data_IF_265177601304
#
_entry.id   IF_265177601304
#
_cell.length_a   1.000
_cell.length_b   1.000
_cell.length_c   1.000
_cell.angle_alpha   90.00
_cell.angle_beta   90.00
_cell.angle_gamma   90.00
#
_symmetry.space_group_name_H-M   'P 1'
#
loop_
_entity.id
_entity.type
_entity.pdbx_description
1 polymer ?
#
# COMPACT_ATOMS: atom_id res chain seq x y z
N UNK A 1 24.92 -0.71 -10.43
CA UNK A 1 24.34 -2.05 -9.97
C UNK A 1 23.37 -1.25 -9.25
N UNK A 2 21.96 -1.32 -9.18
CA UNK A 2 20.67 -1.25 -8.63
C UNK A 2 21.06 -2.06 -6.99
N UNK A 3 21.04 -1.21 -5.67
CA UNK A 3 21.09 -2.14 -4.56
C UNK A 3 19.72 -2.55 -4.24
N UNK A 4 19.42 -3.97 -3.74
CA UNK A 4 18.59 -4.68 -3.11
C UNK A 4 17.87 -3.62 -2.34
N UNK A 5 18.16 -3.15 -1.73
CA UNK A 5 17.89 -2.34 -0.81
C UNK A 5 16.74 -0.98 -1.58
N UNK A 6 17.65 -0.67 -2.67
CA UNK A 6 16.87 -0.16 -3.22
C UNK A 6 15.30 -0.32 -4.40
N UNK A 7 15.63 -1.51 -4.62
CA UNK A 7 14.54 -2.43 -4.91
C UNK A 7 12.92 -2.32 -4.03
N UNK A 8 13.05 -2.85 -3.29
CA UNK A 8 12.79 -3.07 -2.17
C UNK A 8 11.97 -1.73 -1.66
N UNK A 9 12.92 -0.76 -1.55
CA UNK A 9 12.33 0.96 -1.05
C UNK A 9 11.03 1.35 -2.29
N UNK A 10 11.80 0.72 -3.32
CA UNK A 10 10.45 0.99 -4.43
C UNK A 10 9.16 0.53 -4.11
N UNK A 11 9.58 -1.07 -4.15
CA UNK A 11 7.88 -1.19 -4.12
C UNK A 11 7.15 -1.35 -2.95
N UNK A 12 7.73 -0.51 -1.80
CA UNK A 12 6.87 0.06 -0.29
C UNK A 12 6.25 1.27 -1.26
N UNK A 13 7.45 2.05 -1.26
CA UNK A 13 6.41 3.03 -2.33
C UNK A 13 5.76 3.38 -2.98
N UNK A 14 5.71 1.83 -4.03
CA UNK A 14 4.50 1.84 -5.18
C UNK A 14 3.39 1.61 -4.33
N UNK A 15 3.36 0.46 -3.95
CA UNK A 15 2.29 0.05 -3.08
C UNK A 15 1.65 1.56 -1.77
N UNK A 16 2.66 2.23 -1.55
CA UNK A 16 2.33 3.24 -0.75
C UNK A 16 1.64 4.47 -1.46
N UNK A 17 1.73 4.25 -2.47
CA UNK A 17 0.80 5.22 -3.75
C UNK A 17 -0.24 5.03 -4.23
N UNK A 18 -0.18 3.54 -4.28
CA UNK A 18 -1.35 2.81 -5.20
C UNK A 18 -2.58 3.00 -3.45
N UNK A 19 -2.33 2.79 -2.48
CA UNK A 19 -3.25 2.88 -1.16
C UNK A 19 -3.65 4.33 -1.35
N UNK A 20 -2.45 5.61 -1.37
CA UNK A 20 -2.91 7.08 -0.93
C UNK A 20 -4.16 7.48 -2.06
N UNK A 21 -3.94 6.43 -3.50
CA UNK A 21 -4.46 7.12 -4.38
C UNK A 21 -6.33 6.40 -4.19
N UNK A 22 -6.28 5.27 -3.59
CA UNK A 22 -7.68 4.73 -3.42
C UNK A 22 -8.35 5.35 -2.26
N UNK A 23 -7.57 5.99 -1.10
CA UNK A 23 -8.38 6.52 0.07
C UNK A 23 -8.54 8.12 -0.22
N UNK A 24 -8.00 8.67 -1.14
CA UNK A 24 -7.81 9.98 -1.09
C UNK A 24 -9.59 10.19 -1.55
N UNK A 25 -10.17 11.35 -0.67
CA UNK A 25 -11.45 11.60 -0.70
C UNK A 25 -12.43 10.75 -0.41
N UNK A 26 -12.44 9.53 -0.19
CA UNK A 26 -12.77 8.21 0.18
C UNK A 26 -14.18 8.79 1.18
N UNK A 27 -15.23 8.75 0.43
CA UNK A 27 -16.50 8.68 1.36
C UNK A 27 -16.62 7.48 2.48
N UNK A 28 -17.25 7.98 3.60
CA UNK A 28 -17.25 7.00 4.63
C UNK A 28 -18.16 6.02 4.04
N UNK A 29 -19.37 6.11 3.80
CA UNK A 29 -20.56 5.54 2.88
C UNK A 29 -19.70 4.28 1.89
N UNK A 30 -19.02 4.08 1.33
CA UNK A 30 -18.35 3.96 0.35
C UNK A 30 -17.51 2.85 1.27
N UNK A 31 -16.62 3.39 2.46
CA UNK A 31 -15.37 2.47 2.99
C UNK A 31 -16.54 1.91 3.87
N UNK A 32 -17.95 1.74 4.32
CA UNK A 32 -18.62 1.31 5.32
C UNK A 32 -19.45 0.13 4.58
N UNK A 33 -19.42 0.19 2.87
CA UNK A 33 -19.88 -1.10 2.11
C UNK A 33 -19.28 -2.41 2.16
N UNK A 34 -19.77 -3.16 2.65
CA UNK A 34 -20.05 -4.75 2.30
C UNK A 34 -20.96 -5.37 1.36
N UNK A 35 -20.13 -6.46 0.52
CA UNK A 35 -20.57 -7.40 -0.50
C UNK A 35 -20.67 -8.91 0.26
N UNK A 36 -21.82 -9.38 0.14
CA UNK A 36 -22.20 -11.00 0.14
C UNK A 36 -21.60 -11.34 1.29
N UNK A 37 -21.68 -10.60 2.59
CA UNK A 37 -20.60 -11.00 3.62
C UNK A 37 -19.15 -10.78 3.89
N UNK A 38 -18.64 -10.69 3.28
CA UNK A 38 -17.27 -10.09 3.02
C UNK A 38 -17.31 -9.08 4.47
N UNK A 39 -15.97 -8.69 4.48
CA UNK A 39 -16.13 -7.31 5.69
C UNK A 39 -15.48 -6.59 4.86
N UNK A 40 -16.52 -5.01 5.38
CA UNK A 40 -16.64 -3.81 4.79
C UNK A 40 -15.29 -3.50 4.68
N UNK A 41 -15.34 -1.97 3.46
CA UNK A 41 -13.96 -1.33 3.26
C UNK A 41 -13.25 -0.57 4.19
N UNK A 42 -13.58 -0.22 5.19
CA UNK A 42 -12.84 0.01 6.48
C UNK A 42 -12.70 -0.94 7.03
N UNK A 43 -13.25 -2.42 7.27
CA UNK A 43 -12.81 -3.26 7.82
C UNK A 43 -11.56 -4.25 7.16
N UNK A 44 -11.39 -4.00 5.67
CA UNK A 44 -10.31 -4.23 4.82
C UNK A 44 -8.92 -3.23 5.33
N UNK A 45 -9.28 -1.98 5.38
CA UNK A 45 -8.04 -1.07 5.57
C UNK A 45 -7.73 -1.42 7.53
N UNK A 46 -8.40 -1.46 8.01
CA UNK A 46 -7.94 -1.86 9.28
C UNK A 46 -7.12 -3.13 9.32
N UNK A 47 -7.33 -3.91 8.70
CA UNK A 47 -7.04 -5.23 8.26
C UNK A 47 -5.53 -4.63 7.74
N UNK A 48 -5.43 -4.21 6.98
CA UNK A 48 -4.40 -4.03 5.98
C UNK A 48 -3.20 -3.43 6.83
N UNK A 49 -3.92 -2.23 7.67
CA UNK A 49 -2.86 -1.42 8.62
C UNK A 49 -2.16 -2.48 9.74
N UNK A 50 -3.19 -3.24 10.43
CA UNK A 50 -2.58 -3.86 11.47
C UNK A 50 -1.55 -5.23 11.08
N UNK A 51 -1.88 -5.41 9.62
CA UNK A 51 -0.72 -6.46 8.89
C UNK A 51 0.54 -5.46 8.44
N UNK A 52 0.76 -4.41 8.43
CA UNK A 52 1.84 -3.17 8.29
C UNK A 52 2.27 -3.23 9.20
N UNK A 53 1.53 -3.03 10.18
CA UNK A 53 2.60 -2.90 11.77
C UNK A 53 3.25 -4.32 12.70
N UNK A 54 2.49 -5.20 12.13
CA UNK A 54 2.70 -6.55 12.67
C UNK A 54 4.10 -7.25 11.92
N UNK A 55 4.04 -6.90 10.67
CA UNK A 55 5.14 -7.70 10.12
C UNK A 55 6.31 -6.70 9.86
N UNK A 56 6.30 -5.33 10.14
CA UNK A 56 7.28 -4.25 10.27
C UNK A 56 7.63 -4.97 11.64
N UNK A 57 7.30 -4.78 12.97
CA UNK A 57 7.91 -5.35 14.27
C UNK A 57 8.33 -6.80 14.43
N UNK A 58 8.10 -7.74 13.08
CA UNK A 58 8.53 -8.64 13.14
C UNK A 58 9.54 -8.85 11.66
N UNK A 59 9.86 -7.52 11.65
CA UNK A 59 11.36 -7.15 10.18
C UNK A 59 12.45 -6.14 11.04
N UNK A 60 11.77 -5.44 12.33
CA UNK A 60 12.59 -4.64 12.82
C UNK A 60 12.74 -3.96 14.27
N UNK A 61 12.10 -4.97 14.96
CA UNK A 61 11.65 -5.19 16.88
C UNK A 61 12.64 -6.13 17.03
N UNK A 62 13.00 -6.33 18.37
CA UNK A 62 13.77 -7.32 18.74
C UNK A 62 12.62 -8.25 19.92
N UNK A 63 11.28 -7.54 20.31
CA UNK A 63 10.33 -7.86 20.67
C UNK A 63 9.14 -7.55 18.94
N UNK A 64 8.63 -8.80 18.80
CA UNK A 64 7.76 -8.53 17.63
C UNK A 64 6.19 -8.70 18.58
N UNK A 65 5.29 -7.60 18.00
CA UNK A 65 4.14 -7.26 18.20
C UNK A 65 3.44 -8.79 17.74
N UNK A 66 2.50 -9.07 18.65
CA UNK A 66 1.28 -9.96 18.30
C UNK A 66 0.04 -9.02 17.65
N UNK A 67 -0.60 -9.58 17.17
CA UNK A 67 -1.64 -9.00 16.03
C UNK A 67 -2.37 -8.67 17.43
N UNK A 68 -2.77 -9.28 18.04
CA UNK A 68 -3.77 -8.90 19.39
C UNK A 68 -2.96 -7.86 20.36
N UNK A 69 -2.08 -7.48 20.04
CA UNK A 69 -1.50 -6.44 20.77
C UNK A 69 -2.26 -5.63 21.26
N UNK A 70 -2.59 -4.56 22.35
CA UNK A 70 -3.42 -3.70 22.74
C UNK A 70 -3.02 -2.25 22.06
N UNK A 71 -1.87 -2.10 21.55
CA UNK A 71 -1.73 -0.59 21.46
C UNK A 71 -2.02 -0.55 19.54
N UNK A 72 -3.00 -1.37 18.91
CA UNK A 72 -3.57 -0.80 17.64
C UNK A 72 -4.61 0.21 18.47
N UNK A 73 -4.86 1.18 17.14
CA UNK A 73 -5.90 2.32 17.04
C UNK A 73 -7.11 1.71 17.61
N UNK A 74 -7.88 2.77 19.04
CA UNK A 74 -9.35 2.47 19.05
C UNK A 74 -10.29 1.96 18.25
N UNK A 75 -10.84 0.86 18.79
CA UNK A 75 -11.92 0.15 17.54
C UNK A 75 -11.38 -0.80 16.50
N UNK A 76 -10.17 -0.95 16.11
CA UNK A 76 -9.50 -2.06 15.50
C UNK A 76 -10.15 -3.10 15.56
N UNK A 77 -10.19 -3.61 16.52
CA UNK A 77 -10.86 -4.69 16.60
C UNK A 77 -12.28 -4.73 17.62
N UNK A 78 -12.71 -3.79 17.82
CA UNK A 78 -14.02 -3.83 18.43
C UNK A 78 -14.66 -3.06 17.05
N UNK A 79 -16.45 -3.04 17.40
CA UNK A 79 -16.90 -2.63 16.68
C UNK A 79 -17.74 -1.21 17.21
N UNK A 80 -17.00 0.16 16.50
CA UNK A 80 -16.67 1.05 16.82
C UNK A 80 -17.98 2.25 15.94
N UNK A 81 -18.76 3.19 16.96
CA UNK A 81 -19.40 3.79 15.30
C UNK A 81 -18.33 4.42 15.07
N UNK A 82 -18.69 4.29 12.99
CA UNK A 82 -17.80 4.52 12.19
C UNK A 82 -17.90 6.10 11.96
N UNK A 83 -17.10 6.60 12.17
CA UNK A 83 -17.51 8.32 11.43
C UNK A 83 -16.25 8.30 10.28
N UNK A 84 -16.16 9.68 9.63
CA UNK A 84 -15.47 10.34 9.06
C UNK A 84 -13.74 10.74 10.00
N UNK A 85 -14.01 10.96 11.14
CA UNK A 85 -12.75 11.17 12.13
C UNK A 85 -12.19 9.63 11.89
N UNK A 86 -12.94 8.54 12.79
CA UNK A 86 -12.21 7.54 12.51
C UNK A 86 -11.75 6.74 11.52
N UNK A 87 -12.46 6.82 10.26
CA UNK A 87 -11.69 6.64 8.89
C UNK A 87 -10.55 6.97 8.77
N UNK A 88 -10.32 9.02 8.81
CA UNK A 88 -9.33 9.95 8.89
C UNK A 88 -8.04 9.00 9.55
N UNK A 89 -8.76 8.19 10.96
CA UNK A 89 -7.57 8.01 12.26
C UNK A 89 -7.10 6.92 11.52
N UNK A 90 -7.68 6.15 10.66
CA UNK A 90 -7.54 4.41 10.13
C UNK A 90 -6.19 4.67 9.32
N UNK A 91 -6.94 5.51 7.89
CA UNK A 91 -6.25 6.12 7.09
C UNK A 91 -4.44 6.52 7.34
N UNK A 92 -4.56 7.68 8.36
CA UNK A 92 -2.93 8.40 9.27
C UNK A 92 -2.18 7.47 9.43
N UNK A 93 -2.95 6.08 10.26
CA UNK A 93 -2.24 5.14 10.81
C UNK A 93 -1.39 4.02 9.85
N UNK A 94 -2.33 4.05 9.22
CA UNK A 94 -1.88 2.85 7.50
C UNK A 94 -0.65 4.11 6.91
N UNK A 95 -1.05 5.11 7.16
CA UNK A 95 0.34 5.97 6.12
C UNK A 95 1.49 6.02 7.03
N UNK A 96 1.59 6.61 8.23
CA UNK A 96 2.20 6.07 9.35
C UNK A 96 2.82 4.92 9.33
N UNK A 97 2.64 3.58 9.32
CA UNK A 97 3.45 2.68 8.99
C UNK A 97 3.74 2.52 7.55
N UNK A 98 3.51 3.45 6.62
CA UNK A 98 4.19 2.64 5.36
C UNK A 98 5.53 3.57 5.43
N UNK A 99 5.03 4.65 5.93
CA UNK A 99 6.65 5.76 6.29
C UNK A 99 7.61 5.29 7.17
N UNK A 100 7.19 4.55 8.38
CA UNK A 100 8.20 4.04 9.12
C UNK A 100 9.17 2.26 8.69
N UNK A 101 8.09 1.91 7.47
CA UNK A 101 8.80 0.72 6.80
C UNK A 101 9.76 1.88 5.97
N UNK A 102 9.06 2.57 5.10
CA UNK A 102 10.60 3.92 3.76
C UNK A 102 11.62 3.77 4.97
N UNK A 103 11.21 4.41 5.99
CA UNK A 103 12.81 4.63 6.96
C UNK A 103 13.40 4.13 7.08
N UNK A 104 12.60 2.57 7.81
CA UNK A 104 13.74 1.75 8.63
C UNK A 104 14.55 0.89 7.09
N UNK A 105 14.11 0.64 6.47
CA UNK A 105 14.72 -0.02 5.10
C UNK A 105 15.72 1.17 4.22
N UNK A 106 15.35 2.77 4.44
CA UNK A 106 16.20 3.38 4.34
C UNK A 106 17.76 3.26 4.88
N UNK A 107 17.49 2.99 6.04
CA UNK A 107 18.76 2.70 7.03
C UNK A 107 19.28 2.12 7.12
N UNK A 108 18.98 0.96 6.35
CA UNK A 108 19.68 -0.82 6.50
C UNK A 108 20.86 -0.33 5.50
N UNK A 109 22.12 -1.36 6.02
CA UNK A 109 23.16 -1.61 5.39
C UNK A 109 22.56 -3.02 4.34
N UNK A 110 23.72 -2.92 3.01
CA UNK A 110 23.36 -3.57 2.08
C UNK A 110 23.65 -4.76 2.81
N UNK A 111 23.44 -6.30 2.33
CA UNK A 111 23.13 -7.32 3.00
C UNK A 111 21.81 -7.62 4.34
N UNK A 112 21.79 -7.05 4.68
CA UNK A 112 20.95 -6.86 5.75
C UNK A 112 19.32 -7.92 5.91
N UNK A 113 18.94 -7.59 4.44
CA UNK A 113 18.01 -8.11 3.83
C UNK A 113 18.18 -9.80 3.86
N UNK A 114 19.23 -10.32 3.72
CA UNK A 114 19.79 -12.01 4.06
C UNK A 114 19.66 -12.46 5.30
N UNK A 115 19.42 -11.56 6.62
CA UNK A 115 19.28 -11.87 7.86
C UNK A 115 17.77 -12.31 8.23
N UNK A 116 18.27 -13.22 8.99
CA UNK A 116 17.10 -14.09 9.51
C UNK A 116 16.20 -13.73 10.72
N UNK A 117 14.78 -12.83 10.62
CA UNK A 117 14.12 -12.79 11.31
C UNK A 117 13.20 -13.86 11.82
N UNK A 118 12.43 -13.99 13.15
CA UNK A 118 11.38 -14.44 13.92
C UNK A 118 10.14 -13.54 13.23
N UNK A 119 9.47 -14.80 12.67
CA UNK A 119 7.99 -14.56 12.33
C UNK A 119 7.30 -15.65 12.86
N UNK A 120 5.49 -14.83 12.58
CA UNK A 120 4.83 -15.82 13.44
C UNK A 120 4.69 -17.43 13.29
N UNK A 121 3.92 -17.82 13.99
CA UNK A 121 4.09 -19.50 14.11
C UNK A 121 5.91 -19.99 14.37
N UNK A 122 6.38 -19.85 15.03
CA UNK A 122 8.05 -19.95 15.57
C UNK A 122 9.14 -20.20 14.32
N UNK A 123 8.50 -19.82 13.31
CA UNK A 123 9.92 -20.05 11.78
C UNK A 123 10.20 -18.66 12.31
N UNK A 124 11.56 -18.95 11.52
CA UNK A 124 12.71 -17.68 10.95
C UNK A 124 12.85 -17.76 9.53
N UNK A 125 12.67 -16.80 9.15
CA UNK A 125 12.74 -16.28 7.48
C UNK A 125 13.87 -15.06 7.23
N UNK A 126 14.60 -14.84 5.75
CA UNK A 126 15.25 -13.96 5.46
C UNK A 126 14.66 -13.05 5.38
N UNK A 127 14.78 -11.37 6.11
CA UNK A 127 14.43 -10.20 6.29
C UNK A 127 13.22 -9.83 4.59
N UNK A 128 14.23 -9.72 3.74
CA UNK A 128 13.61 -9.98 2.10
C UNK A 128 12.02 -10.83 2.24
N UNK A 129 12.00 -11.82 2.76
CA UNK A 129 10.94 -12.79 2.81
C UNK A 129 9.81 -12.38 3.33
N UNK A 130 10.00 -11.09 4.76
CA UNK A 130 8.88 -10.77 5.20
C UNK A 130 8.31 -9.53 4.51
N UNK A 131 9.65 -8.93 3.91
CA UNK A 131 9.00 -7.08 2.86
C UNK A 131 8.50 -7.93 2.03
N UNK A 132 8.69 -9.37 1.53
CA UNK A 132 8.04 -9.68 0.47
C UNK A 132 6.88 -9.61 0.12
N UNK A 133 6.41 -11.03 1.37
CA UNK A 133 5.33 -11.58 1.98
C UNK A 133 4.47 -10.14 2.51
N UNK A 134 4.60 -9.01 3.37
CA UNK A 134 4.13 -7.51 3.45
C UNK A 134 3.89 -7.18 2.23
N UNK A 135 4.19 -7.10 0.68
CA UNK A 135 3.78 -6.08 -0.28
C UNK A 135 2.78 -6.87 -1.18
N UNK A 136 2.77 -8.06 -1.30
CA UNK A 136 1.88 -9.07 -1.56
C UNK A 136 0.26 -9.37 -0.70
N UNK A 137 1.20 -9.19 0.23
CA UNK A 137 -0.70 -8.50 1.39
C UNK A 137 -1.35 -7.13 1.28
N UNK A 138 -0.22 -6.70 0.82
CA UNK A 138 -0.85 -5.10 0.48
C UNK A 138 -1.26 -4.80 -0.97
N UNK A 139 -0.51 -5.60 -1.66
CA UNK A 139 -1.53 -5.86 -3.13
C UNK A 139 -2.64 -6.20 -3.16
N UNK A 140 -3.12 -7.46 -2.66
CA UNK A 140 -3.97 -8.21 -2.66
C UNK A 140 -4.93 -7.70 -1.71
N UNK A 141 -4.91 -6.76 -0.57
CA UNK A 141 -5.81 -6.36 0.05
C UNK A 141 -6.60 -4.83 -0.95
N UNK A 142 -5.26 -4.27 -1.23
CA UNK A 142 -5.73 -3.18 -2.44
C UNK A 142 -6.70 -3.46 -3.53
N UNK A 143 -6.50 -4.64 -3.57
CA UNK A 143 -7.15 -5.63 -5.09
C UNK A 143 -8.95 -5.66 -4.75
N UNK A 144 -8.62 -6.29 -3.47
CA UNK A 144 -10.39 -6.80 -2.34
C UNK A 144 -10.99 -5.12 -1.94
N UNK A 145 -10.20 -4.47 -2.11
CA UNK A 145 -10.45 -2.74 -1.53
C UNK A 145 -11.07 -2.22 -2.76
N UNK A 146 -10.92 -2.68 -4.14
CA UNK A 146 -10.95 -1.85 -5.59
C UNK A 146 -12.48 -2.64 -5.66
N UNK A 147 -12.49 -4.18 -5.76
CA UNK A 147 -13.46 -4.71 -5.82
C UNK A 147 -14.92 -4.07 -4.96
N UNK A 148 -14.21 -3.85 -3.94
CA UNK A 148 -15.95 -3.60 -3.01
C UNK A 148 -16.29 -1.80 -3.67
N UNK A 149 -15.46 -1.09 -4.00
CA UNK A 149 -15.67 0.52 -4.89
C UNK A 149 -16.16 -0.01 -5.80
N UNK A 150 -16.03 -0.74 -6.90
CA UNK A 150 -16.30 -1.44 -7.77
C UNK A 150 -18.19 -1.58 -8.28
N UNK A 151 -18.23 -2.85 -6.86
CA UNK A 151 -19.25 -3.49 -6.68
C UNK A 151 -20.69 -1.97 -6.60
N UNK A 152 -19.84 -1.11 -5.37
CA UNK A 152 -20.96 -0.19 -4.84
C UNK A 152 -21.23 0.51 -5.43
N UNK A 153 -19.91 1.78 -6.83
CA UNK A 153 -20.45 2.33 -7.37
C UNK A 153 -21.45 1.94 -9.03
N UNK A 154 -21.45 0.70 -8.57
CA UNK A 154 -21.61 -0.13 -10.22
C UNK A 154 -20.59 0.20 -11.59
N UNK A 155 -19.34 0.62 -11.26
CA UNK A 155 -18.35 1.08 -12.02
C UNK A 155 -17.92 -0.18 -12.05
N UNK A 156 -16.93 -0.27 -13.51
CA UNK A 156 -15.75 -0.84 -14.33
C UNK A 156 -15.22 -0.03 -13.14
N UNK A 157 -13.86 -1.18 -12.09
CA UNK A 157 -12.32 -1.03 -11.94
C UNK A 157 -11.55 0.14 -13.10
N UNK A 158 -11.17 1.14 -12.68
CA UNK A 158 -10.50 1.93 -13.91
C UNK A 158 -10.12 2.79 -12.51
N UNK A 159 -8.52 2.46 -12.97
CA UNK A 159 -7.87 3.81 -11.97
C UNK A 159 -8.08 4.94 -12.45
N UNK A 160 -8.52 5.93 -11.10
CA UNK A 160 -8.64 7.25 -11.10
C UNK A 160 -7.26 8.40 -11.80
N UNK A 161 -7.45 9.17 -12.09
CA UNK A 161 -6.94 10.21 -12.63
C UNK A 161 -5.72 10.30 -11.54
N UNK A 162 -6.32 10.57 -9.98
CA UNK A 162 -5.03 10.64 -9.10
C UNK A 162 -4.25 9.52 -8.80
N UNK A 163 -4.68 8.69 -9.33
CA UNK A 163 -4.42 6.65 -8.85
C UNK A 163 -2.92 6.69 -9.68
N UNK A 164 -3.41 7.40 -10.94
CA UNK A 164 -2.89 7.20 -12.07
C UNK A 164 -1.46 8.10 -12.30
N UNK A 165 -1.50 9.65 -11.82
CA UNK A 165 -0.47 10.36 -11.45
C UNK A 165 0.64 9.89 -10.18
N UNK A 166 -0.53 9.19 -9.29
CA UNK A 166 0.62 8.50 -8.25
C UNK A 166 1.26 7.74 -8.52
N UNK A 167 1.03 6.74 -9.07
CA UNK A 167 1.48 5.78 -10.14
C UNK A 167 2.36 5.85 -11.20
N UNK A 168 2.20 6.46 -11.69
CA UNK A 168 3.39 7.09 -12.80
C UNK A 168 4.32 7.67 -11.75
N UNK A 169 4.34 8.37 -11.02
CA UNK A 169 5.78 8.95 -10.28
C UNK A 169 6.20 8.34 -9.21
N UNK A 170 5.33 7.46 -8.65
CA UNK A 170 5.75 6.29 -8.09
C UNK A 170 6.56 5.22 -9.05
N UNK A 171 6.06 4.70 -10.01
CA UNK A 171 6.79 3.37 -10.96
C UNK A 171 7.98 4.27 -11.10
N UNK A 172 7.91 5.89 -11.86
CA UNK A 172 8.60 6.37 -12.21
C UNK A 172 10.50 6.30 -11.26
N UNK A 173 9.98 6.53 -9.87
CA UNK A 173 11.39 5.97 -9.05
C UNK A 173 11.40 4.38 -9.24
N UNK A 174 10.29 3.42 -9.10
CA UNK A 174 10.64 2.32 -9.11
C UNK A 174 11.57 2.03 -10.20
N UNK A 175 11.36 2.83 -11.16
CA UNK A 175 11.82 2.20 -12.96
C UNK A 175 13.05 2.36 -12.67
N UNK A 176 13.81 3.72 -11.99
CA UNK A 176 15.05 4.81 -11.82
C UNK A 176 15.60 3.19 -10.87
N UNK A 177 15.53 3.12 -9.90
CA UNK A 177 16.18 2.35 -9.23
C UNK A 177 16.16 0.94 -9.35
N UNK A 178 15.75 0.43 -10.38
CA UNK A 178 15.72 -1.25 -10.22
C UNK A 178 16.88 -1.44 -11.49
N UNK A 179 16.01 -1.37 -13.02
CA UNK A 179 16.65 -1.95 -13.98
C UNK A 179 17.02 -1.12 -15.32
N UNK A 180 16.70 0.03 -15.09
CA UNK A 180 16.55 1.00 -16.27
C UNK A 180 17.86 1.79 -16.10
N UNK A 181 18.32 2.54 -17.52
CA UNK A 181 18.65 3.52 -17.33
C UNK A 181 18.17 4.79 -17.16
N UNK A 182 18.51 6.19 -16.76
CA UNK A 182 17.81 7.07 -16.81
C UNK A 182 17.09 7.84 -18.11
N UNK A 183 17.62 7.05 -19.01
CA UNK A 183 17.34 7.58 -20.33
C UNK A 183 15.90 6.67 -20.91
N UNK A 184 16.16 5.41 -20.76
CA UNK A 184 14.95 4.75 -20.37
C UNK A 184 14.08 4.46 -19.64
N UNK A 185 14.07 5.05 -18.34
CA UNK A 185 13.22 5.23 -17.56
C UNK A 185 12.19 6.88 -18.01
N UNK A 186 13.42 7.74 -18.26
CA UNK A 186 12.85 8.99 -18.37
C UNK A 186 11.29 9.08 -19.43
N UNK A 187 12.39 8.01 -21.20
CA UNK A 187 11.46 7.63 -22.05
C UNK A 187 9.83 7.25 -22.07
N UNK A 188 9.97 6.15 -20.97
CA UNK A 188 8.99 5.57 -20.00
C UNK A 188 8.09 6.47 -19.55
N UNK A 189 8.54 7.08 -18.61
CA UNK A 189 7.63 8.03 -18.16
C UNK A 189 7.14 9.30 -19.25
N UNK A 190 7.52 9.57 -20.05
CA UNK A 190 7.06 10.36 -21.22
C UNK A 190 6.08 9.71 -21.75
N UNK A 191 5.98 8.40 -22.23
CA UNK A 191 5.20 7.71 -22.83
C UNK A 191 3.71 7.52 -21.72
N UNK A 192 4.01 7.30 -20.69
CA UNK A 192 3.05 6.71 -19.56
C UNK A 192 1.93 8.04 -19.49
N UNK A 193 2.89 9.39 -19.33
CA UNK A 193 2.53 10.96 -19.17
C UNK A 193 1.29 11.22 -20.64
N UNK A 194 1.91 10.84 -21.75
CA UNK A 194 1.06 11.38 -22.98
C UNK A 194 0.31 10.18 -23.01
N UNK A 195 0.17 8.80 -22.95
CA UNK A 195 -0.95 8.03 -22.76
C UNK A 195 -2.14 7.99 -21.84
N UNK A 196 -1.76 8.96 -20.60
CA UNK A 196 -2.72 9.16 -19.49
C UNK A 196 -3.28 10.29 -20.15
N UNK A 197 -2.74 11.81 -20.90
CA UNK A 197 -3.26 12.75 -21.19
C UNK A 197 -3.90 12.71 -22.61
N UNK A 198 -3.73 11.61 -23.43
CA UNK A 198 -4.58 11.17 -24.67
C UNK A 198 -5.98 10.66 -24.04
N UNK A 199 -5.80 10.14 -22.92
CA UNK A 199 -7.30 9.24 -22.37
C UNK A 199 -8.08 10.04 -21.62
N UNK A 200 -7.55 11.82 -21.04
CA UNK A 200 -8.06 12.25 -20.27
C UNK A 200 -8.99 13.33 -21.56
N UNK A 201 -8.04 13.58 -22.29
CA UNK A 201 -8.72 14.03 -23.48
C UNK A 201 -9.92 13.54 -23.91
N UNK A 202 -9.88 12.24 -24.56
CA UNK A 202 -10.79 11.65 -25.27
C UNK A 202 -12.04 11.16 -24.21
N UNK A 203 -12.14 11.37 -22.51
CA UNK A 203 -13.17 11.71 -21.66
C UNK A 203 -13.91 13.10 -21.70
N UNK A 204 -12.82 14.09 -22.03
CA UNK A 204 -13.54 15.11 -22.10
C UNK A 204 -14.59 15.73 -23.05
N UNK A 205 -14.46 14.86 -24.18
CA UNK A 205 -14.54 15.14 -25.54
C UNK A 205 -16.15 14.82 -25.34
N UNK A 206 -16.45 13.60 -24.70
CA UNK A 206 -17.92 13.35 -24.77
C UNK A 206 -19.05 13.98 -23.83
N UNK A 207 -18.98 14.98 -23.28
CA UNK A 207 -19.59 15.90 -22.34
C UNK A 207 -20.63 17.08 -22.98
#
# INVERSE_FOLDING_TARGET
MTSELAVVRSNIRLARGMFAGQVKSLPLDDALFAAGGWRSGLGVLKHLGAWLHVYHSYAFETQPRHWTATSWPRGLREEVDASDEYLREVVSWIEDAFAKWDADIAAMVEGTLGEKRPLHMGISVPLADIVNLQMQHVAFHLGEFNMLLSIKREEAWEWGEEVEENHIDTFGHGVRAHWMSDEIAAATLERLRAAHEARAGARGGQS
#
